data_IF_379313593539
#
_entry.id   IF_379313593539
#
_cell.length_a   1.000
_cell.length_b   1.000
_cell.length_c   1.000
_cell.angle_alpha   90.00
_cell.angle_beta   90.00
_cell.angle_gamma   90.00
#
_symmetry.space_group_name_H-M   'P 1'
#
loop_
_entity.id
_entity.type
_entity.pdbx_description
1 polymer ?
#
# COMPACT_ATOMS: atom_id res chain seq x y z
N UNK A 1 -21.89 14.35 -5.52
CA UNK A 1 -20.30 13.94 -5.92
C UNK A 1 -20.62 12.98 -6.73
N UNK A 2 -20.78 11.65 -6.16
CA UNK A 2 -20.78 10.98 -7.04
C UNK A 2 -22.13 10.62 -8.24
N UNK A 3 -22.97 11.67 -7.95
CA UNK A 3 -23.98 11.62 -8.85
C UNK A 3 -23.23 12.08 -10.42
N UNK A 4 -22.21 12.89 -9.81
CA UNK A 4 -22.05 14.01 -10.99
C UNK A 4 -20.86 12.88 -11.90
N UNK A 5 -19.77 11.98 -10.60
CA UNK A 5 -19.43 10.96 -11.27
C UNK A 5 -19.57 10.04 -12.29
N UNK A 6 -20.89 9.52 -11.72
CA UNK A 6 -21.75 8.68 -12.22
C UNK A 6 -22.31 9.20 -13.65
N UNK A 7 -23.14 10.57 -14.06
CA UNK A 7 -22.74 11.37 -15.13
C UNK A 7 -22.20 11.58 -16.10
N UNK A 8 -20.67 11.83 -15.63
CA UNK A 8 -19.19 12.06 -16.41
C UNK A 8 -19.35 10.33 -17.32
N UNK A 9 -19.55 9.44 -16.26
CA UNK A 9 -19.28 8.18 -16.90
C UNK A 9 -20.39 7.90 -17.92
N UNK A 10 -21.53 8.33 -17.55
CA UNK A 10 -22.46 7.73 -18.39
C UNK A 10 -22.43 8.58 -20.41
N UNK A 11 -21.81 9.88 -19.67
CA UNK A 11 -21.70 10.72 -20.93
C UNK A 11 -20.84 10.06 -21.84
N UNK A 12 -19.61 9.20 -21.35
CA UNK A 12 -18.86 8.80 -21.95
C UNK A 12 -19.09 7.60 -22.55
N UNK A 13 -19.89 6.60 -22.35
CA UNK A 13 -20.73 5.87 -22.64
C UNK A 13 -21.43 5.71 -23.49
N UNK A 14 -22.19 7.01 -23.55
CA UNK A 14 -22.83 7.32 -24.65
C UNK A 14 -22.32 8.01 -25.80
N UNK A 15 -20.78 8.23 -25.65
CA UNK A 15 -20.08 8.91 -26.61
C UNK A 15 -18.95 7.65 -27.48
N UNK A 16 -19.17 6.42 -26.68
CA UNK A 16 -18.71 4.82 -27.78
C UNK A 16 -17.63 5.07 -26.75
N UNK A 17 -17.28 4.91 -26.00
CA UNK A 17 -16.26 4.58 -24.94
C UNK A 17 -17.02 3.06 -24.00
N UNK A 18 -15.92 2.29 -24.20
CA UNK A 18 -16.39 0.85 -24.04
C UNK A 18 -15.06 0.41 -22.88
N UNK A 19 -14.48 1.12 -21.97
CA UNK A 19 -13.62 1.00 -20.56
C UNK A 19 -14.64 0.42 -19.43
N UNK A 20 -14.20 -1.28 -19.30
CA UNK A 20 -14.87 -1.72 -18.49
C UNK A 20 -14.75 -1.60 -16.63
N UNK A 21 -15.52 -0.49 -16.27
CA UNK A 21 -15.85 -0.71 -15.32
C UNK A 21 -17.27 -1.14 -14.29
N UNK A 22 -17.10 -1.18 -12.84
CA UNK A 22 -17.90 -1.01 -12.50
C UNK A 22 -19.66 -0.35 -12.76
N UNK A 23 -18.62 0.59 -12.72
CA UNK A 23 -19.80 2.12 -13.11
C UNK A 23 -20.20 2.02 -13.98
N UNK A 24 -19.56 1.44 -15.02
CA UNK A 24 -20.02 1.14 -17.16
C UNK A 24 -20.93 -0.21 -16.35
N UNK A 25 -20.60 -1.16 -16.31
CA UNK A 25 -21.36 -2.47 -16.36
C UNK A 25 -23.10 -1.66 -15.39
N UNK A 26 -22.79 -1.15 -14.15
CA UNK A 26 -24.03 -0.89 -13.69
C UNK A 26 -25.06 -0.13 -13.81
N UNK A 27 -24.44 1.15 -14.80
CA UNK A 27 -24.72 2.24 -15.50
C UNK A 27 -26.14 1.72 -17.04
N UNK A 28 -25.18 0.89 -17.62
CA UNK A 28 -25.48 -0.01 -18.62
C UNK A 28 -26.73 -1.33 -18.19
N UNK A 29 -26.49 -1.71 -16.81
CA UNK A 29 -27.83 -2.69 -16.68
C UNK A 29 -29.06 -2.23 -15.98
N UNK A 30 -29.82 -2.50 -17.08
CA UNK A 30 -31.84 -2.17 -16.89
C UNK A 30 -32.54 -2.41 -16.32
N UNK A 31 -31.50 -3.61 -15.00
CA UNK A 31 -32.15 -4.14 -13.99
C UNK A 31 -31.72 -3.21 -12.46
N UNK A 32 -31.01 -2.42 -12.99
CA UNK A 32 -30.83 -1.84 -11.69
C UNK A 32 -31.84 -0.21 -11.86
N UNK A 33 -32.87 -0.18 -10.59
CA UNK A 33 -33.53 0.94 -9.65
C UNK A 33 -33.32 2.40 -10.61
N UNK A 34 -32.40 2.70 -11.36
CA UNK A 34 -33.01 4.34 -11.85
C UNK A 34 -30.99 4.68 -11.66
N UNK A 35 -30.81 5.57 -12.28
CA UNK A 35 -29.34 6.44 -12.52
C UNK A 35 -29.02 6.43 -10.71
N UNK A 36 -29.74 7.16 -9.74
CA UNK A 36 -29.65 7.59 -8.61
C UNK A 36 -29.21 6.54 -8.05
N UNK A 37 -30.29 5.34 -7.48
CA UNK A 37 -29.53 4.48 -6.94
C UNK A 37 -28.51 3.60 -7.50
N UNK A 38 -28.22 3.53 -8.78
CA UNK A 38 -26.69 2.98 -9.42
C UNK A 38 -25.65 3.99 -8.98
N UNK A 39 -26.04 5.44 -8.86
CA UNK A 39 -24.57 6.32 -8.42
C UNK A 39 -24.75 5.81 -6.88
N UNK A 40 -25.38 6.13 -5.97
CA UNK A 40 -25.50 6.06 -4.72
C UNK A 40 -24.91 4.64 -4.34
N UNK A 41 -25.02 3.13 -4.93
CA UNK A 41 -24.35 2.05 -4.60
C UNK A 41 -23.14 2.01 -5.10
N UNK A 42 -22.68 2.39 -6.44
CA UNK A 42 -20.69 3.07 -6.34
C UNK A 42 -20.11 3.63 -5.09
N UNK A 43 -20.92 4.87 -5.08
CA UNK A 43 -20.67 5.54 -3.94
C UNK A 43 -20.25 4.26 -2.45
N UNK A 44 -21.47 3.60 -2.47
CA UNK A 44 -21.27 2.53 -1.28
C UNK A 44 -20.10 1.46 -1.39
N UNK A 45 -19.97 1.11 -2.69
CA UNK A 45 -18.80 0.08 -2.65
C UNK A 45 -17.62 0.63 -2.85
N UNK A 46 -17.08 2.23 -3.55
CA UNK A 46 -16.18 2.65 -3.06
C UNK A 46 -15.76 3.24 -1.80
N UNK A 47 -16.81 3.60 -1.11
CA UNK A 47 -16.09 3.80 0.55
C UNK A 47 -15.97 2.66 1.23
N UNK A 48 -17.15 1.37 1.39
CA UNK A 48 -16.56 0.20 1.82
C UNK A 48 -15.18 -0.12 1.46
N UNK A 49 -14.50 -0.28 0.38
CA UNK A 49 -13.56 -1.36 -0.56
C UNK A 49 -12.48 -0.28 -0.17
N UNK A 50 -12.46 0.74 -0.18
CA UNK A 50 -11.25 2.03 -0.36
C UNK A 50 -10.38 2.33 0.90
N UNK A 51 -11.38 2.15 1.68
CA UNK A 51 -10.85 2.10 3.54
C UNK A 51 -10.89 1.05 4.25
N UNK A 52 -10.77 0.33 4.10
CA UNK A 52 -10.86 -1.14 4.90
C UNK A 52 -9.70 -2.10 4.14
N UNK A 53 -9.32 -1.69 3.32
CA UNK A 53 -7.99 -2.91 2.32
C UNK A 53 -6.73 -2.06 2.82
N UNK A 54 -6.90 -0.89 2.50
CA UNK A 54 -6.45 0.09 3.19
C UNK A 54 -5.36 0.02 5.02
N UNK A 55 -6.66 0.04 5.22
CA UNK A 55 -6.29 -0.25 7.17
C UNK A 55 -5.77 -1.77 6.52
N UNK A 56 -6.72 -2.66 6.07
CA UNK A 56 -5.56 -4.22 6.64
C UNK A 56 -4.47 -4.29 6.32
N UNK A 57 -3.74 -3.52 5.16
CA UNK A 57 -2.60 -3.32 4.79
C UNK A 57 -1.69 -2.71 5.29
N UNK A 58 -2.30 -1.82 6.16
CA UNK A 58 -1.73 -0.90 7.43
C UNK A 58 -1.09 -1.86 8.38
N UNK A 59 -2.54 -2.88 8.66
CA UNK A 59 -1.35 -3.85 9.86
C UNK A 59 -0.91 -4.76 9.50
N UNK A 60 -1.17 -5.48 8.27
CA UNK A 60 -0.13 -5.99 7.36
C UNK A 60 1.36 -5.27 7.21
N UNK A 61 1.70 -4.18 7.18
CA UNK A 61 2.68 -3.83 7.27
C UNK A 61 3.22 -3.62 8.85
N UNK A 62 2.18 -3.64 9.95
CA UNK A 62 2.67 -3.76 11.56
C UNK A 62 3.25 -5.28 11.56
N UNK A 63 2.44 -5.96 11.00
CA UNK A 63 2.46 -7.65 10.95
C UNK A 63 3.99 -7.77 10.97
N UNK A 64 4.19 -7.35 9.55
CA UNK A 64 5.80 -7.70 8.88
C UNK A 64 6.74 -7.60 10.03
N UNK A 65 6.53 -6.20 11.03
CA UNK A 65 7.96 -5.37 11.18
C UNK A 65 7.53 -6.64 12.76
N UNK A 66 6.75 -7.03 13.57
CA UNK A 66 7.02 -7.39 14.83
C UNK A 66 6.96 -9.57 14.40
N UNK A 67 6.57 -9.81 13.45
CA UNK A 67 6.70 -10.97 12.91
C UNK A 67 7.42 -11.35 11.74
N UNK A 68 8.94 -11.15 11.88
CA UNK A 68 10.20 -11.49 11.14
C UNK A 68 9.93 -12.65 9.83
N UNK A 69 9.79 -13.70 11.45
CA UNK A 69 9.79 -14.90 10.62
C UNK A 69 8.83 -15.23 9.60
N UNK A 70 7.61 -14.80 10.09
CA UNK A 70 6.66 -14.87 9.04
C UNK A 70 6.72 -14.73 7.80
N UNK A 71 7.40 -13.05 7.98
CA UNK A 71 7.42 -12.57 6.84
C UNK A 71 8.77 -13.30 5.65
N UNK A 72 9.51 -14.10 6.36
CA UNK A 72 10.77 -14.76 5.85
C UNK A 72 10.11 -16.00 5.10
N UNK A 73 9.18 -16.80 5.80
CA UNK A 73 8.43 -17.93 5.18
C UNK A 73 8.01 -17.85 3.62
N UNK A 74 6.99 -16.36 4.23
CA UNK A 74 5.80 -16.19 2.75
C UNK A 74 7.16 -15.71 1.94
N UNK A 75 8.72 -14.88 2.22
CA UNK A 75 9.26 -14.47 0.94
C UNK A 75 10.18 -15.69 0.42
N UNK A 76 10.36 -16.67 1.16
CA UNK A 76 11.06 -18.16 0.53
C UNK A 76 9.59 -18.56 -0.10
N UNK A 77 8.64 -18.85 0.01
CA UNK A 77 7.77 -19.36 -0.98
C UNK A 77 7.67 -18.43 -1.94
N UNK A 78 7.81 -17.24 -2.32
CA UNK A 78 7.26 -16.25 -3.51
C UNK A 78 8.96 -15.93 -4.18
N UNK A 79 9.87 -16.51 -3.25
CA UNK A 79 10.93 -16.29 -4.06
C UNK A 79 11.23 -18.02 -5.26
N UNK A 80 10.58 -19.12 -4.58
CA UNK A 80 10.77 -20.18 -4.72
C UNK A 80 9.69 -20.19 -6.60
N UNK A 81 8.40 -19.84 -5.99
CA UNK A 81 7.12 -20.19 -7.13
C UNK A 81 7.78 -19.02 -7.63
N UNK A 82 7.65 -17.83 -7.69
CA UNK A 82 7.75 -16.37 -8.64
C UNK A 82 9.10 -16.55 -9.63
N UNK A 83 10.33 -16.41 -8.19
CA UNK A 83 11.26 -15.72 -8.45
C UNK A 83 11.79 -14.32 -9.02
N UNK A 84 12.94 -14.11 -9.18
CA UNK A 84 13.13 -12.91 -8.91
C UNK A 84 13.07 -11.64 -9.96
N UNK A 85 12.65 -13.06 -11.79
CA UNK A 85 12.33 -11.73 -12.75
C UNK A 85 11.43 -11.64 -13.36
N UNK A 86 10.48 -11.45 -12.27
CA UNK A 86 9.06 -11.08 -12.62
C UNK A 86 8.30 -11.30 -11.67
N UNK A 87 6.97 -10.27 -11.62
CA UNK A 87 6.61 -9.88 -10.57
C UNK A 87 5.42 -11.01 -10.40
N UNK A 88 4.82 -11.00 -9.21
CA UNK A 88 3.53 -11.93 -9.00
C UNK A 88 2.23 -12.14 -9.61
N UNK A 89 1.49 -12.74 -9.98
CA UNK A 89 0.36 -12.67 -10.91
C UNK A 89 -0.96 -13.64 -10.02
N UNK A 90 -1.98 -13.40 -10.56
CA UNK A 90 -3.07 -14.04 -10.16
C UNK A 90 -3.52 -15.40 -10.41
N UNK A 91 -2.27 -15.96 -11.33
CA UNK A 91 -1.70 -17.52 -11.56
C UNK A 91 -0.91 -18.19 -11.05
N UNK A 92 -0.42 -17.60 -9.67
CA UNK A 92 0.84 -17.99 -8.72
C UNK A 92 -0.24 -18.22 -7.45
N UNK A 93 -1.58 -17.80 -7.68
CA UNK A 93 -2.37 -17.60 -6.08
C UNK A 93 -2.30 -19.59 -5.86
N UNK A 94 -2.86 -20.88 -6.48
CA UNK A 94 -3.16 -21.91 -5.74
C UNK A 94 -1.70 -22.26 -5.47
N UNK A 95 -0.60 -22.07 -6.18
CA UNK A 95 1.24 -22.42 -5.40
C UNK A 95 1.66 -21.27 -4.91
N UNK A 96 1.10 -20.60 -3.96
CA UNK A 96 1.29 -19.67 -2.82
C UNK A 96 0.31 -19.79 -1.73
N UNK A 97 0.66 -21.30 -1.13
CA UNK A 97 -0.49 -21.66 0.39
C UNK A 97 -0.22 -20.79 1.23
N UNK A 98 1.41 -20.35 1.45
CA UNK A 98 1.49 -19.51 2.77
C UNK A 98 0.87 -17.80 2.45
N UNK A 99 1.12 -17.73 1.54
CA UNK A 99 0.35 -15.87 1.29
C UNK A 99 -0.70 -16.09 1.75
N UNK A 100 -1.35 -17.52 1.18
CA UNK A 100 -3.01 -17.68 1.16
C UNK A 100 -3.56 -17.39 2.45
N UNK A 101 -2.90 -18.30 3.41
CA UNK A 101 -2.62 -18.35 4.43
C UNK A 101 -2.32 -16.92 5.62
N UNK A 102 -1.47 -16.41 4.79
CA UNK A 102 -0.83 -14.87 5.43
C UNK A 102 -1.99 -14.01 5.26
N UNK A 103 -2.85 -13.76 4.14
CA UNK A 103 -4.11 -13.04 3.42
C UNK A 103 -5.52 -13.14 5.04
N UNK A 104 -5.47 -14.39 5.45
CA UNK A 104 -6.51 -15.09 5.65
C UNK A 104 -6.18 -14.47 7.42
N UNK A 105 -4.35 -14.70 8.09
CA UNK A 105 -4.22 -14.63 9.12
C UNK A 105 -4.85 -13.39 9.41
N UNK A 106 -4.00 -12.12 8.72
CA UNK A 106 -3.99 -10.68 8.70
C UNK A 106 -5.77 -10.20 9.50
N UNK A 107 -6.75 -10.83 8.09
CA UNK A 107 -7.83 -10.63 8.27
C UNK A 107 -8.34 -11.14 9.66
N UNK A 108 -8.19 -11.88 9.93
CA UNK A 108 -8.31 -12.63 11.64
C UNK A 108 -7.69 -11.92 12.98
N UNK A 109 -6.39 -11.62 12.79
CA UNK A 109 -5.79 -10.90 14.18
C UNK A 109 -5.83 -9.76 14.25
N UNK A 110 -6.11 -8.91 13.38
CA UNK A 110 -6.50 -7.29 13.87
C UNK A 110 -7.34 -6.94 12.60
N UNK A 111 -8.44 -7.19 12.50
CA UNK A 111 -9.96 -6.87 11.42
C UNK A 111 -9.77 -5.15 11.49
N UNK A 112 -9.78 -4.58 10.52
CA UNK A 112 -10.57 -3.22 10.46
C UNK A 112 -11.53 -2.57 11.17
N UNK A 113 -12.63 -3.84 11.44
CA UNK A 113 -13.69 -3.48 11.67
C UNK A 113 -14.15 -4.55 13.24
N UNK A 114 -13.58 -4.15 14.16
CA UNK A 114 -13.52 -5.29 15.31
C UNK A 114 -14.70 -6.03 16.31
N UNK A 115 -15.69 -4.67 15.92
CA UNK A 115 -17.18 -5.37 16.39
C UNK A 115 -18.33 -5.68 15.42
N UNK A 116 -17.40 -5.38 14.06
CA UNK A 116 -18.68 -6.11 12.53
C UNK A 116 -19.65 -4.45 12.12
N UNK A 117 -20.45 -5.10 11.79
CA UNK A 117 -21.68 -3.73 11.20
C UNK A 117 -22.81 -4.53 12.07
N UNK A 118 -23.34 -3.08 12.95
CA UNK A 118 -24.51 -3.80 14.49
C UNK A 118 -25.59 -3.96 13.22
N UNK A 119 -26.11 -5.23 13.94
CA UNK A 119 -27.46 -5.61 13.15
C UNK A 119 -28.31 -5.34 14.17
N UNK A 120 -29.70 -5.15 13.68
CA UNK A 120 -30.89 -5.21 14.29
C UNK A 120 -31.80 -6.13 13.87
N UNK A 121 -32.30 -6.67 15.24
CA UNK A 121 -33.75 -7.78 14.82
C UNK A 121 -34.79 -7.09 14.61
N UNK A 122 -35.20 -7.96 13.62
CA UNK A 122 -36.70 -7.21 12.82
C UNK A 122 -37.84 -7.92 13.64
N UNK A 123 -37.57 -8.77 13.97
CA UNK A 123 -39.05 -9.11 15.63
C UNK A 123 -38.34 -9.69 16.58
N UNK A 124 -38.95 -10.20 17.91
CA UNK A 124 -38.87 -10.99 18.67
C UNK A 124 -38.27 -12.14 18.15
N UNK A 125 -36.83 -12.48 18.97
CA UNK A 125 -36.19 -13.75 18.67
C UNK A 125 -36.05 -14.58 20.27
N UNK A 126 -35.08 -15.73 20.17
CA UNK A 126 -34.38 -16.27 21.56
C UNK A 126 -33.44 -16.90 20.70
N UNK A 127 -32.41 -16.48 21.61
CA UNK A 127 -30.28 -16.69 21.94
C UNK A 127 -30.33 -17.70 23.26
N UNK A 128 -29.65 -18.96 23.17
CA UNK A 128 -29.18 -19.31 23.98
C UNK A 128 -30.41 -19.34 25.45
N UNK A 129 -31.92 -19.27 25.04
CA UNK A 129 -33.16 -19.59 26.51
C UNK A 129 -33.33 -17.99 26.57
N UNK A 130 -32.56 -16.74 26.27
CA UNK A 130 -33.26 -15.54 26.51
C UNK A 130 -33.48 -15.16 24.96
N UNK A 131 -35.06 -14.47 25.74
CA UNK A 131 -35.72 -13.68 24.24
C UNK A 131 -35.06 -12.05 24.25
N UNK A 132 -34.56 -12.21 23.06
CA UNK A 132 -34.15 -10.92 22.49
C UNK A 132 -35.18 -9.97 21.82
N UNK A 133 -36.13 -8.80 21.81
CA UNK A 133 -37.47 -8.06 21.62
C UNK A 133 -36.33 -7.87 20.57
N UNK A 134 -37.65 -7.60 19.19
CA UNK A 134 -37.43 -6.42 18.57
C UNK A 134 -37.08 -5.28 18.43
N UNK A 135 -36.00 -5.06 17.45
CA UNK A 135 -35.23 -3.66 17.13
C UNK A 135 -33.78 -3.40 18.46
N UNK A 136 -33.51 -4.82 18.66
CA UNK A 136 -32.46 -4.94 19.87
C UNK A 136 -31.23 -4.88 18.49
N UNK A 137 -30.24 -4.40 19.10
CA UNK A 137 -29.22 -4.26 18.52
C UNK A 137 -28.18 -4.67 19.05
N UNK A 138 -27.75 -6.00 17.90
CA UNK A 138 -25.95 -6.90 18.30
C UNK A 138 -25.49 -6.55 17.25
N UNK A 139 -23.66 -6.64 18.11
CA UNK A 139 -22.68 -6.52 17.90
C UNK A 139 -22.29 -8.35 17.52
N UNK A 140 -21.16 -8.49 16.78
CA UNK A 140 -20.76 -9.51 16.78
C UNK A 140 -19.28 -9.51 17.10
N UNK A 141 -18.82 -10.12 17.88
CA UNK A 141 -16.99 -9.64 18.75
C UNK A 141 -16.70 -11.50 18.24
N UNK A 142 -15.40 -11.48 17.49
CA UNK A 142 -14.61 -12.75 17.21
C UNK A 142 -13.28 -12.94 17.94
N UNK A 143 -13.31 -14.36 17.83
CA UNK A 143 -12.26 -15.01 18.16
C UNK A 143 -11.16 -14.78 19.87
N UNK A 144 -11.12 -16.17 20.39
CA UNK A 144 -9.71 -16.27 21.19
C UNK A 144 -8.44 -16.73 20.17
N UNK A 145 -7.27 -15.94 21.16
CA UNK A 145 -6.08 -15.85 20.50
C UNK A 145 -5.88 -14.54 19.34
N UNK A 146 -6.52 -13.70 19.90
CA UNK A 146 -6.09 -12.44 18.88
C UNK A 146 -4.84 -12.01 19.02
N UNK A 147 -4.04 -12.05 19.90
CA UNK A 147 -3.32 -11.47 20.27
C UNK A 147 -1.96 -11.89 19.42
N UNK A 148 -1.64 -13.24 19.15
CA UNK A 148 -0.77 -13.94 18.20
C UNK A 148 -0.56 -13.88 16.35
N UNK A 149 -0.11 -13.52 15.98
CA UNK A 149 0.05 -13.53 14.22
C UNK A 149 0.23 -14.44 14.36
N UNK A 150 -0.26 -15.88 12.95
CA UNK A 150 0.45 -16.99 12.62
C UNK A 150 -0.16 -17.46 11.91
N UNK A 151 0.29 -16.80 10.51
CA UNK A 151 -0.07 -17.90 9.45
C UNK A 151 0.06 -19.05 9.37
N UNK A 152 0.83 -19.96 9.60
CA UNK A 152 0.79 -21.52 10.09
C UNK A 152 -0.55 -21.88 10.39
N UNK A 153 -1.38 -21.45 11.30
CA UNK A 153 -2.70 -21.73 12.01
C UNK A 153 -3.70 -22.14 10.48
N UNK A 154 -3.57 -22.00 9.19
CA UNK A 154 -4.35 -22.04 8.46
C UNK A 154 -3.76 -23.02 7.28
N UNK A 155 -2.64 -23.60 7.72
CA UNK A 155 -2.17 -24.35 6.59
C UNK A 155 -1.80 -26.04 7.75
N UNK A 156 -2.30 -27.06 6.68
CA UNK A 156 -2.34 -28.24 6.84
C UNK A 156 -0.67 -28.84 7.42
N UNK A 157 -0.33 -30.43 7.91
CA UNK A 157 1.06 -30.80 8.21
C UNK A 157 1.44 -30.95 6.80
N UNK A 158 1.14 -30.88 5.69
CA UNK A 158 1.88 -30.73 4.54
C UNK A 158 2.00 -29.21 3.73
N UNK A 159 2.32 -28.10 4.76
CA UNK A 159 1.76 -26.71 4.14
C UNK A 159 0.78 -26.21 2.83
N UNK A 160 -0.25 -27.14 2.74
CA UNK A 160 -1.34 -26.28 2.08
C UNK A 160 -2.26 -26.22 2.77
N UNK A 161 -3.23 -25.37 2.49
CA UNK A 161 -3.98 -24.42 2.80
C UNK A 161 -5.04 -25.38 3.34
N UNK A 162 -5.16 -25.53 5.06
CA UNK A 162 -6.61 -26.49 5.56
C UNK A 162 -7.48 -25.87 5.43
N UNK A 163 -8.60 -26.93 5.58
CA UNK A 163 -9.87 -26.31 5.16
C UNK A 163 -10.78 -25.85 6.60
N UNK A 164 -11.09 -24.67 5.87
CA UNK A 164 -12.16 -23.54 6.57
C UNK A 164 -12.71 -23.99 7.85
N UNK A 165 -12.61 -23.01 8.74
CA UNK A 165 -13.50 -23.41 10.30
C UNK A 165 -15.40 -23.48 9.52
N UNK A 166 -16.11 -24.41 9.95
CA UNK A 166 -17.68 -24.29 9.70
C UNK A 166 -18.09 -23.06 9.66
N UNK A 167 -19.04 -23.18 9.06
CA UNK A 167 -19.70 -21.61 8.55
C UNK A 167 -19.14 -20.10 8.78
N UNK A 168 -17.34 -20.81 8.39
CA UNK A 168 -16.87 -19.18 7.57
C UNK A 168 -17.28 -19.20 6.17
N UNK A 169 -18.28 -19.70 5.87
CA UNK A 169 -18.39 -19.82 3.65
C UNK A 169 -16.99 -19.59 3.43
N UNK A 170 -16.34 -20.75 4.14
CA UNK A 170 -14.94 -20.95 3.32
C UNK A 170 -13.55 -19.90 3.25
N UNK A 171 -13.65 -18.98 4.52
CA UNK A 171 -13.24 -17.75 4.58
C UNK A 171 -11.76 -18.27 5.85
N UNK A 172 -11.93 -18.95 6.88
CA UNK A 172 -11.75 -19.62 7.55
C UNK A 172 -11.82 -18.19 8.93
N UNK A 173 -12.18 -17.56 8.53
CA UNK A 173 -12.22 -16.29 9.71
C UNK A 173 -13.53 -14.96 9.77
N UNK A 174 -14.13 -14.55 10.67
CA UNK A 174 -15.29 -14.18 10.97
C UNK A 174 -15.30 -12.60 9.84
N UNK A 175 -13.86 -12.23 9.46
CA UNK A 175 -13.93 -10.64 9.66
C UNK A 175 -15.03 -9.65 8.66
N UNK A 176 -15.92 -11.31 7.24
CA UNK A 176 -16.20 -10.25 6.38
C UNK A 176 -18.01 -10.75 6.71
N UNK A 177 -18.04 -11.13 8.27
CA UNK A 177 -19.52 -11.60 8.59
C UNK A 177 -20.61 -12.63 7.86
N UNK A 178 -21.67 -12.97 8.44
CA UNK A 178 -22.20 -13.99 7.71
C UNK A 178 -23.65 -13.50 7.34
N UNK A 179 -24.05 -14.55 6.89
CA UNK A 179 -25.60 -14.75 6.21
C UNK A 179 -25.60 -14.02 5.05
N UNK A 180 -27.02 -13.64 4.91
CA UNK A 180 -27.02 -12.61 4.24
C UNK A 180 -27.03 -11.29 4.09
N UNK A 181 -26.10 -10.86 4.79
CA UNK A 181 -25.37 -9.43 5.40
C UNK A 181 -23.85 -9.82 5.09
N UNK A 182 -23.64 -10.90 4.69
CA UNK A 182 -21.85 -11.47 4.87
C UNK A 182 -21.30 -9.77 3.24
N UNK A 183 -20.19 -9.56 3.29
CA UNK A 183 -19.37 -8.66 2.58
C UNK A 183 -19.55 -9.31 1.35
N UNK A 184 -20.19 -8.43 0.33
CA UNK A 184 -20.32 -8.67 -0.87
C UNK A 184 -18.91 -8.39 -1.73
N UNK A 185 -17.92 -7.49 -1.21
CA UNK A 185 -16.85 -7.21 -1.47
C UNK A 185 -15.65 -8.13 -1.33
N UNK A 186 -16.06 -9.53 -0.13
CA UNK A 186 -14.81 -10.06 0.18
C UNK A 186 -13.95 -10.69 -1.22
N UNK A 187 -14.42 -11.21 -1.98
CA UNK A 187 -13.56 -11.52 -4.11
C UNK A 187 -12.72 -10.87 -3.93
N UNK A 188 -13.09 -9.23 -4.01
CA UNK A 188 -12.32 -7.98 -4.63
C UNK A 188 -11.71 -7.58 -3.47
N UNK A 189 -11.74 -7.79 -1.92
CA UNK A 189 -10.46 -7.59 -0.93
C UNK A 189 -9.38 -8.84 -0.88
N UNK A 190 -10.36 -10.18 -0.98
CA UNK A 190 -9.16 -11.11 -0.99
C UNK A 190 -7.73 -11.17 -2.14
N UNK A 191 -8.76 -10.91 -3.30
CA UNK A 191 -7.75 -11.00 -4.45
C UNK A 191 -6.98 -9.45 -4.44
N UNK A 192 -7.11 -8.34 -4.06
CA UNK A 192 -6.56 -6.91 -3.25
C UNK A 192 -5.48 -7.31 -2.65
N UNK A 193 -5.96 -8.09 -1.84
CA UNK A 193 -5.06 -8.22 -0.44
C UNK A 193 -3.78 -9.07 -1.11
N UNK A 194 -4.56 -10.39 -1.64
CA UNK A 194 -3.49 -11.56 -2.37
C UNK A 194 -2.46 -10.68 -2.94
N UNK A 195 -2.64 -9.93 -3.90
CA UNK A 195 -1.84 -9.20 -4.75
C UNK A 195 -1.04 -8.65 -4.27
N UNK A 196 -1.02 -7.43 -3.52
CA UNK A 196 -0.77 -6.60 -2.58
C UNK A 196 0.15 -7.17 -1.61
N UNK A 197 0.05 -8.07 -1.08
CA UNK A 197 0.76 -8.72 0.19
C UNK A 197 2.04 -9.68 -0.82
N UNK A 198 1.88 -10.32 -1.90
CA UNK A 198 2.32 -10.58 -2.34
C UNK A 198 3.35 -9.78 -3.15
N UNK A 199 3.28 -8.77 -3.76
CA UNK A 199 3.95 -7.93 -4.41
C UNK A 199 5.02 -6.94 -3.22
N UNK A 200 4.57 -6.95 -2.46
CA UNK A 200 4.95 -6.32 -1.21
C UNK A 200 6.41 -6.78 -0.75
N UNK A 201 6.18 -7.79 -1.00
CA UNK A 201 7.19 -9.27 -0.07
C UNK A 201 7.97 -9.50 -1.16
N UNK A 202 7.44 -9.93 -2.29
CA UNK A 202 8.72 -9.69 -3.86
C UNK A 202 9.44 -8.70 -3.58
N UNK A 203 8.88 -7.47 -3.39
CA UNK A 203 9.67 -6.11 -3.92
C UNK A 203 10.95 -5.70 -2.76
N UNK A 204 10.40 -6.11 -1.17
CA UNK A 204 10.61 -5.24 -0.22
C UNK A 204 10.84 -6.31 0.53
N UNK A 205 12.27 -6.12 1.88
CA UNK A 205 12.36 -6.46 3.16
C UNK A 205 11.72 -5.05 4.05
N UNK A 206 10.58 -5.38 5.36
CA UNK A 206 9.58 -4.45 6.05
C UNK A 206 10.54 -4.52 7.11
N UNK A 207 11.12 -3.39 7.72
CA UNK A 207 11.65 -3.87 9.54
C UNK A 207 11.22 -2.09 9.35
N UNK A 208 11.34 -2.13 11.39
CA UNK A 208 11.34 -1.22 12.13
C UNK A 208 12.37 -0.22 11.61
N UNK A 209 12.32 0.83 11.89
CA UNK A 209 13.28 1.88 11.65
C UNK A 209 14.34 1.92 13.47
N UNK A 210 15.19 2.24 12.88
CA UNK A 210 16.12 2.19 13.78
C UNK A 210 17.14 3.07 13.76
N UNK A 211 16.76 4.25 15.63
CA UNK A 211 17.70 5.45 15.42
C UNK A 211 19.04 4.92 15.37
N UNK A 212 19.90 6.36 15.35
CA UNK A 212 21.18 6.77 15.52
C UNK A 212 21.90 5.77 16.44
N UNK A 213 21.14 5.35 17.80
CA UNK A 213 21.67 4.73 18.63
C UNK A 213 21.51 3.17 18.49
N UNK A 214 21.10 2.84 17.58
CA UNK A 214 20.74 1.36 17.16
C UNK A 214 19.72 0.52 18.01
N UNK A 215 18.38 1.09 18.49
CA UNK A 215 17.40 1.45 19.20
C UNK A 215 15.78 1.28 18.47
N UNK A 216 15.60 0.44 18.17
CA UNK A 216 13.96 0.57 17.76
C UNK A 216 12.67 0.61 18.36
N UNK A 217 12.06 1.34 18.39
CA UNK A 217 10.75 1.50 18.76
C UNK A 217 9.32 0.53 17.69
N UNK A 218 9.38 -0.55 18.72
CA UNK A 218 9.01 -1.66 18.14
C UNK A 218 7.16 -1.09 18.49
N UNK A 219 6.53 -1.10 17.21
CA UNK A 219 5.27 -0.69 17.22
C UNK A 219 4.65 -1.56 18.18
N UNK A 220 3.39 -1.01 19.19
CA UNK A 220 2.64 -1.67 20.06
C UNK A 220 1.50 -2.15 18.84
N UNK A 221 1.69 -3.85 19.31
CA UNK A 221 0.25 -4.12 18.39
C UNK A 221 -1.08 -3.79 18.89
N UNK A 222 -1.63 -3.72 20.11
CA UNK A 222 -2.77 -2.93 20.96
C UNK A 222 -3.29 -1.78 20.74
N UNK A 223 -2.10 -0.78 20.46
CA UNK A 223 -1.95 0.57 20.16
C UNK A 223 -2.86 0.56 18.89
N UNK A 224 -4.19 1.66 18.48
CA UNK A 224 -4.54 2.01 17.39
C UNK A 224 -5.52 3.49 16.88
N UNK A 225 -5.22 3.58 15.49
CA UNK A 225 -6.19 5.09 15.75
C UNK A 225 -7.72 4.51 15.85
N UNK A 226 -8.55 5.02 16.64
CA UNK A 226 -9.74 4.71 17.16
C UNK A 226 -10.57 5.44 16.10
N UNK A 227 -12.04 4.61 15.45
CA UNK A 227 -12.91 4.68 14.84
C UNK A 227 -14.13 3.98 14.22
N UNK A 228 -14.69 4.00 13.09
CA UNK A 228 -15.51 3.13 12.49
C UNK A 228 -14.43 2.65 11.99
N UNK A 229 -13.46 2.54 11.17
CA UNK A 229 -12.66 1.72 11.56
C UNK A 229 -11.48 1.84 11.83
N UNK A 230 -10.19 0.94 12.99
CA UNK A 230 -9.54 0.63 13.23
C UNK A 230 -8.23 0.69 12.12
N UNK A 231 -6.95 1.12 12.69
CA UNK A 231 -5.85 0.98 11.88
C UNK A 231 -4.64 1.52 12.78
N UNK A 232 -3.40 0.72 12.36
CA UNK A 232 -2.25 0.56 13.77
C UNK A 232 -1.86 2.26 13.62
N UNK A 233 -1.58 2.69 15.18
CA UNK A 233 -0.84 3.61 15.17
C UNK A 233 0.15 3.65 14.38
N UNK A 234 0.70 4.47 13.14
CA UNK A 234 2.27 4.30 12.76
C UNK A 234 3.47 4.78 14.04
N UNK A 235 4.43 3.49 14.34
CA UNK A 235 5.19 3.88 15.15
C UNK A 235 5.97 4.60 14.00
N UNK A 236 7.30 5.40 14.97
CA UNK A 236 8.22 6.03 14.46
C UNK A 236 8.77 4.91 12.90
N UNK A 237 8.26 5.60 11.91
CA UNK A 237 8.63 4.67 11.10
C UNK A 237 8.72 3.72 10.25
N UNK A 238 8.32 3.37 9.01
CA UNK A 238 9.16 2.19 8.91
C UNK A 238 9.88 1.78 7.59
N UNK A 239 10.57 0.73 7.94
CA UNK A 239 12.00 0.77 6.51
C UNK A 239 11.73 -0.08 5.24
N UNK A 240 11.79 0.58 4.36
CA UNK A 240 11.63 -0.68 3.05
C UNK A 240 12.99 -0.94 2.28
N UNK A 241 13.43 -2.14 2.49
CA UNK A 241 14.51 -1.96 1.65
C UNK A 241 14.47 -2.79 0.43
N UNK A 242 14.52 -2.52 -0.78
CA UNK A 242 14.68 -3.27 -1.88
C UNK A 242 15.27 -4.25 -1.78
N UNK A 243 14.86 -5.68 -1.96
CA UNK A 243 15.19 -7.21 -2.67
C UNK A 243 16.16 -7.32 -3.80
N UNK A 244 16.13 -6.34 -4.46
CA UNK A 244 16.27 -6.06 -5.68
C UNK A 244 18.14 -5.96 -5.49
N UNK A 245 19.10 -5.57 -4.15
CA UNK A 245 20.12 -5.56 -4.00
C UNK A 245 20.48 -7.36 -4.10
N UNK A 246 19.95 -7.90 -3.40
CA UNK A 246 19.85 -9.67 -2.36
C UNK A 246 20.11 -10.60 -3.78
N UNK A 247 19.03 -9.94 -4.88
CA UNK A 247 18.46 -10.57 -5.97
C UNK A 247 19.67 -10.56 -7.39
N UNK A 248 20.71 -9.40 -7.09
CA UNK A 248 21.36 -9.81 -8.28
C UNK A 248 22.75 -10.34 -7.85
N UNK A 249 22.90 -10.30 -6.45
CA UNK A 249 24.11 -11.11 -5.81
C UNK A 249 23.51 -12.36 -5.80
N UNK A 250 22.62 -13.05 -6.36
CA UNK A 250 22.76 -14.93 -6.57
C UNK A 250 24.13 -14.98 -7.26
N UNK A 251 24.92 -15.84 -6.84
CA UNK A 251 26.47 -16.01 -7.60
C UNK A 251 26.09 -16.40 -8.62
N UNK A 252 26.14 -15.74 -9.83
CA UNK A 252 26.85 -16.17 -10.92
C UNK A 252 28.32 -16.35 -11.15
N UNK A 253 28.98 -17.75 -11.19
CA UNK A 253 29.96 -17.98 -11.01
C UNK A 253 31.10 -16.64 -12.01
N UNK A 254 31.95 -16.20 -11.66
CA UNK A 254 33.16 -15.88 -11.85
C UNK A 254 33.99 -14.44 -11.68
N UNK A 255 35.34 -14.57 -11.10
CA UNK A 255 36.34 -14.08 -11.51
C UNK A 255 36.22 -12.34 -10.36
N UNK A 256 37.16 -12.80 -9.37
CA UNK A 256 37.91 -11.61 -8.39
C UNK A 256 38.32 -10.53 -9.43
N UNK A 257 38.31 -9.01 -9.07
CA UNK A 257 39.81 -8.53 -9.18
C UNK A 257 39.68 -7.53 -8.28
N UNK A 258 40.90 -7.55 -7.48
CA UNK A 258 40.82 -6.15 -5.67
C UNK A 258 41.62 -4.96 -6.88
N UNK A 259 41.37 -3.67 -5.89
CA UNK A 259 42.11 -2.41 -6.31
C UNK A 259 41.74 -1.83 -5.45
N UNK A 260 42.62 -1.57 -4.49
CA UNK A 260 42.36 -0.72 -3.39
C UNK A 260 43.05 0.81 -3.63
N UNK A 261 42.72 1.94 -3.25
CA UNK A 261 43.09 3.16 -3.37
C UNK A 261 42.11 4.10 -2.46
N UNK A 262 42.90 4.41 -1.47
CA UNK A 262 43.21 5.40 -0.58
C UNK A 262 43.37 6.97 -0.81
N UNK A 263 42.55 8.32 -0.23
CA UNK A 263 43.32 9.58 -0.65
C UNK A 263 42.15 10.50 0.33
N UNK A 264 43.19 11.53 1.18
CA UNK A 264 42.15 11.96 2.34
C UNK A 264 42.35 13.43 1.63
N UNK A 265 41.30 14.58 1.87
CA UNK A 265 40.45 15.68 1.52
C UNK A 265 41.46 17.30 1.15
N UNK A 266 40.58 17.37 0.07
CA UNK A 266 40.69 19.11 0.05
C UNK A 266 40.03 20.14 -0.55
N UNK A 267 39.47 21.02 -0.47
CA UNK A 267 38.48 21.84 -1.13
C UNK A 267 37.43 21.88 -1.71
N UNK A 268 36.55 22.46 -0.58
CA UNK A 268 35.16 22.61 -1.13
C UNK A 268 34.84 23.50 -2.35
N UNK A 269 34.90 22.83 -3.55
CA UNK A 269 34.13 23.23 -4.60
C UNK A 269 32.81 22.39 -5.02
N UNK A 270 31.56 23.75 -5.08
CA UNK A 270 30.59 23.17 -5.69
C UNK A 270 30.47 22.39 -6.76
N UNK A 271 29.67 21.24 -6.17
CA UNK A 271 29.43 20.15 -6.89
C UNK A 271 28.46 20.65 -8.56
N UNK A 272 29.36 19.86 -9.41
CA UNK A 272 28.82 21.00 -10.98
C UNK A 272 27.52 19.70 -10.74
N UNK A 273 26.45 20.24 -11.35
CA UNK A 273 25.83 20.04 -11.95
C UNK A 273 25.69 18.94 -12.60
N UNK A 274 25.02 17.41 -12.44
CA UNK A 274 25.09 16.29 -13.88
C UNK A 274 23.46 16.49 -13.68
N UNK A 275 22.80 16.54 -15.10
CA UNK A 275 21.41 16.94 -16.06
C UNK A 275 21.02 15.05 -16.14
N UNK A 276 20.42 14.41 -15.82
CA UNK A 276 19.81 13.06 -16.53
C UNK A 276 19.05 13.34 -17.29
N UNK A 277 18.18 13.89 -17.25
CA UNK A 277 16.57 14.05 -18.06
C UNK A 277 16.12 15.56 -17.63
N UNK A 278 15.79 15.91 -18.84
CA UNK A 278 15.00 17.18 -19.05
C UNK A 278 14.07 17.61 -19.92
N UNK A 279 13.12 18.48 -19.17
CA UNK A 279 11.81 18.21 -20.73
C UNK A 279 11.75 20.33 -20.12
N UNK A 280 12.22 20.79 -20.09
CA UNK A 280 11.84 22.17 -19.83
C UNK A 280 12.91 23.41 -21.28
N UNK A 281 13.37 24.75 -21.44
CA UNK A 281 13.78 25.50 -21.61
C UNK A 281 15.24 25.30 -20.80
N UNK A 282 16.34 26.02 -21.56
CA UNK A 282 17.62 25.77 -21.29
C UNK A 282 17.91 26.84 -20.13
N UNK A 283 17.09 28.31 -20.21
CA UNK A 283 16.86 29.15 -19.19
C UNK A 283 16.67 28.51 -18.03
N UNK A 284 14.88 27.77 -18.12
CA UNK A 284 14.41 27.29 -17.11
C UNK A 284 15.76 26.30 -16.10
N UNK A 285 16.35 25.20 -17.02
CA UNK A 285 17.49 23.97 -16.55
C UNK A 285 18.10 25.04 -15.68
N UNK A 286 19.07 26.20 -16.23
CA UNK A 286 19.66 26.49 -15.84
C UNK A 286 19.53 27.32 -14.35
N UNK A 287 18.58 27.91 -13.92
CA UNK A 287 17.30 28.48 -13.18
C UNK A 287 16.91 27.29 -12.62
N UNK A 288 17.10 26.13 -12.92
CA UNK A 288 16.72 25.00 -11.25
C UNK A 288 17.78 25.19 -10.64
N UNK A 289 18.71 24.40 -11.60
CA UNK A 289 20.39 24.38 -10.91
C UNK A 289 20.87 25.35 -9.81
N UNK A 290 20.81 27.00 -10.36
CA UNK A 290 21.08 27.55 -9.87
C UNK A 290 20.31 28.04 -8.13
N UNK A 291 19.18 27.45 -8.03
CA UNK A 291 18.12 27.68 -6.95
C UNK A 291 18.22 26.24 -6.06
N UNK A 292 18.43 25.15 -6.98
CA UNK A 292 19.11 24.02 -5.97
C UNK A 292 20.47 24.12 -5.62
N UNK A 293 21.11 24.87 -5.92
CA UNK A 293 22.82 25.26 -5.59
C UNK A 293 22.83 26.05 -4.38
N UNK A 294 21.60 27.23 -4.73
CA UNK A 294 21.61 28.25 -3.44
C UNK A 294 20.85 27.76 -2.39
N UNK A 295 19.63 26.84 -2.66
CA UNK A 295 19.39 25.92 -1.51
C UNK A 295 20.41 24.95 -0.39
N UNK A 296 21.29 23.97 -1.75
CA UNK A 296 22.00 23.34 -1.03
C UNK A 296 23.05 24.17 -0.18
N UNK A 297 23.29 25.01 -0.52
CA UNK A 297 24.63 26.17 0.48
C UNK A 297 23.54 26.44 1.99
N UNK A 298 22.59 26.48 1.89
CA UNK A 298 22.09 27.43 3.27
C UNK A 298 20.83 25.97 3.81
N UNK A 299 21.10 24.43 3.47
CA UNK A 299 20.20 23.91 4.42
C UNK A 299 20.78 22.28 4.19
N UNK A 300 20.92 21.80 5.27
CA UNK A 300 21.61 20.13 5.53
C UNK A 300 20.80 19.69 5.45
N UNK A 301 19.00 19.63 5.40
CA UNK A 301 18.51 18.93 5.50
C UNK A 301 17.68 18.36 4.03
N UNK A 302 17.51 17.56 3.76
CA UNK A 302 16.70 17.02 2.17
C UNK A 302 15.59 17.45 2.08
N UNK A 303 14.67 17.13 3.10
CA UNK A 303 13.21 18.57 3.56
C UNK A 303 13.27 19.65 3.07
N UNK A 304 14.04 20.27 4.17
CA UNK A 304 14.15 21.57 3.51
C UNK A 304 14.98 22.21 2.70
N UNK A 305 15.56 21.51 1.54
CA UNK A 305 16.11 22.03 0.52
C UNK A 305 15.45 21.59 -0.58
N UNK A 306 13.90 20.51 -0.62
CA UNK A 306 12.57 20.25 -1.64
C UNK A 306 11.87 21.52 -1.21
N UNK A 307 11.95 21.67 0.38
CA UNK A 307 10.68 23.08 0.48
C UNK A 307 11.24 24.22 -0.29
N UNK A 308 12.60 24.73 0.25
CA UNK A 308 12.99 26.28 -0.38
C UNK A 308 12.89 26.11 -2.11
N UNK A 309 13.19 24.76 -2.45
CA UNK A 309 13.22 24.73 -4.02
C UNK A 309 11.47 24.73 -4.33
N UNK A 310 10.94 23.97 -3.99
CA UNK A 310 9.51 24.00 -4.34
C UNK A 310 9.10 25.70 -3.55
N UNK A 311 9.39 26.41 -3.06
CA UNK A 311 8.84 27.86 -2.65
C UNK A 311 9.23 28.62 -3.71
N UNK A 312 10.59 28.15 -4.05
CA UNK A 312 10.84 29.00 -5.09
C UNK A 312 10.38 29.26 -6.82
N UNK A 313 10.11 27.99 -7.40
CA UNK A 313 9.50 27.84 -8.21
C UNK A 313 8.24 28.05 -8.23
N UNK A 314 7.53 28.16 -6.89
CA UNK A 314 5.99 28.33 -7.27
C UNK A 314 5.95 29.95 -7.21
N UNK A 315 6.84 30.59 -6.56
CA UNK A 315 6.92 32.19 -6.57
C UNK A 315 7.17 32.52 -7.63
N UNK A 316 7.85 31.92 -8.48
CA UNK A 316 8.40 32.69 -10.33
C UNK A 316 7.74 32.28 -11.22
N UNK A 317 6.98 30.78 -11.52
CA UNK A 317 6.65 29.77 -12.12
C UNK A 317 4.90 29.72 -11.64
N UNK A 318 4.56 30.25 -10.86
CA UNK A 318 2.94 30.15 -10.42
C UNK A 318 2.78 28.38 -10.20
N UNK A 319 1.78 28.72 -9.13
CA UNK A 319 1.45 27.57 -8.24
C UNK A 319 1.98 26.21 -8.80
N UNK A 320 1.89 24.92 -7.93
CA UNK A 320 1.84 23.37 -8.38
C UNK A 320 3.20 22.91 -8.73
N UNK A 321 4.19 23.25 -8.29
CA UNK A 321 5.75 22.17 -8.53
C UNK A 321 5.67 21.43 -7.66
N UNK A 322 6.39 20.29 -7.72
CA UNK A 322 6.32 19.03 -7.11
C UNK A 322 7.81 18.91 -6.87
N UNK A 323 8.90 18.96 -5.81
CA UNK A 323 10.08 19.03 -5.76
C UNK A 323 10.68 17.82 -4.77
N UNK A 324 11.72 16.82 -5.26
CA UNK A 324 11.66 15.39 -4.46
C UNK A 324 13.62 15.46 -4.45
N UNK A 325 13.80 15.80 -3.31
CA UNK A 325 15.45 15.69 -2.96
C UNK A 325 16.10 14.10 -2.45
N UNK A 326 16.89 13.76 -2.37
CA UNK A 326 17.24 12.40 -2.46
C UNK A 326 18.74 11.70 -2.50
N UNK A 327 19.38 10.90 -1.85
CA UNK A 327 19.89 10.27 -2.20
C UNK A 327 20.02 8.53 -2.85
N UNK A 328 19.17 8.84 -2.89
CA UNK A 328 18.50 7.37 -3.82
C UNK A 328 17.23 7.30 -3.71
N UNK A 329 16.60 7.34 -4.80
CA UNK A 329 14.82 7.65 -5.33
C UNK A 329 14.91 6.91 -7.10
N UNK A 330 14.06 6.18 -7.52
CA UNK A 330 13.24 5.83 -8.45
C UNK A 330 12.01 6.74 -8.78
N UNK A 331 11.95 7.31 -9.92
CA UNK A 331 10.82 8.10 -10.09
C UNK A 331 10.03 7.81 -11.35
N UNK A 332 8.61 7.82 -11.57
CA UNK A 332 8.09 7.85 -12.90
C UNK A 332 6.89 8.63 -12.41
N UNK A 333 6.72 10.04 -13.30
CA UNK A 333 5.52 11.02 -12.59
C UNK A 333 5.32 11.29 -14.05
N UNK A 334 4.08 11.95 -14.11
CA UNK A 334 3.11 12.26 -14.98
C UNK A 334 3.07 13.85 -15.05
N UNK A 335 3.81 14.66 -15.87
CA UNK A 335 3.67 15.93 -15.63
C UNK A 335 3.46 16.74 -16.76
N UNK A 336 3.02 18.38 -16.58
CA UNK A 336 3.00 18.91 -17.78
C UNK A 336 4.16 19.22 -18.57
N UNK A 337 3.65 19.30 -20.00
CA UNK A 337 5.15 18.96 -21.09
C UNK A 337 5.99 20.79 -21.06
N UNK A 338 6.82 20.13 -20.88
CA UNK A 338 8.16 21.55 -21.03
C UNK A 338 8.61 22.02 -19.39
N UNK A 339 7.71 21.40 -18.09
CA UNK A 339 8.10 21.55 -16.95
C UNK A 339 8.62 20.27 -16.11
N UNK A 340 9.45 19.67 -16.89
CA UNK A 340 10.34 18.38 -15.66
C UNK A 340 12.17 18.52 -15.99
N UNK A 341 12.33 18.24 -14.82
CA UNK A 341 13.68 18.26 -14.41
C UNK A 341 14.86 17.23 -13.41
N UNK A 342 15.48 16.48 -13.85
CA UNK A 342 16.18 15.00 -12.93
C UNK A 342 17.35 15.64 -13.22
N UNK A 343 18.18 16.15 -11.93
CA UNK A 343 19.71 15.67 -12.00
C UNK A 343 20.15 15.65 -10.59
N UNK A 344 21.47 15.80 -11.06
CA UNK A 344 22.44 15.10 -9.77
C UNK A 344 23.19 16.61 -8.99
N UNK A 345 23.39 17.13 -7.87
CA UNK A 345 24.20 18.04 -7.20
C UNK A 345 25.26 17.25 -6.29
N UNK A 346 26.36 17.06 -7.08
CA UNK A 346 27.51 16.40 -5.71
C UNK A 346 26.50 14.48 -5.62
N UNK A 347 26.13 14.17 -4.25
CA UNK A 347 25.55 13.34 -4.43
C UNK A 347 24.14 13.08 -4.08
N UNK A 348 23.40 14.20 -4.11
CA UNK A 348 22.07 14.35 -4.06
C UNK A 348 21.15 14.41 -5.63
N UNK A 349 19.78 13.83 -5.15
CA UNK A 349 19.02 13.87 -7.04
C UNK A 349 18.24 14.59 -6.97
N UNK A 350 17.92 15.51 -7.57
CA UNK A 350 16.76 16.69 -7.61
C UNK A 350 16.08 16.24 -8.66
N UNK A 351 14.36 16.16 -8.32
CA UNK A 351 14.13 15.91 -9.60
C UNK A 351 12.38 17.17 -9.20
N UNK A 352 12.56 17.77 -9.84
CA UNK A 352 11.67 19.17 -10.48
C UNK A 352 10.70 18.83 -11.34
N UNK A 353 9.26 18.67 -11.29
CA UNK A 353 8.27 18.88 -11.97
C UNK A 353 6.60 19.60 -11.81
N UNK A 354 5.96 19.96 -13.05
CA UNK A 354 4.78 20.37 -12.49
C UNK A 354 4.03 19.43 -13.31
N UNK A 355 2.63 19.22 -12.11
CA UNK A 355 1.62 18.51 -12.63
C UNK A 355 0.47 19.06 -13.21
#
# INVERSE_FOLDING_TARGET
MFEKLSYDVQKQINAGDEATSVAGKLLQDNGVKGFFEAAWNLASIYSAGAETTAGQLAWFMQAMILYSEAQRLAQEEIDRVVGPYRLPTFDDYEHLPYIRATVKEILRWRGVSPIGLPHRLIQDDYYEGYLLPKDTICFAIYGDDAEHFNPGRFLDENGNLESSIVDTRDEGHASYGFGKRICVGRHVANNSLFIHIAFLLWAFNITAEVDVGGHSDLPDSLQCKEGLIVRPITASGFLLSTKMTDKLDAPTSSSTDAGSGKGAPDGASVPKAIIKNVDMSEEMQQESVDIASAALEKYNIEKDIAAQIKKEFDRRHGPTWHVVVGKNFGSYVTHETKHFIYFYVGSLAILIWKS
#
